data_IF_576623781750
#
_entry.id   IF_576623781750
#
_cell.length_a   1.000
_cell.length_b   1.000
_cell.length_c   1.000
_cell.angle_alpha   90.00
_cell.angle_beta   90.00
_cell.angle_gamma   90.00
#
_symmetry.space_group_name_H-M   'P 1'
#
loop_
_entity.id
_entity.type
_entity.pdbx_description
1 polymer ?
2 non-polymer ?
3 non-polymer ?
4 non-polymer ?
5 non-polymer ?
6 water ?
#
# COMPACT_ATOMS: atom_id res chain seq x y z
N UNK A 19 -14.20 -25.51 -18.40
CA UNK A 19 -13.70 -24.22 -17.90
C UNK A 19 -13.11 -23.33 -18.99
N UNK A 20 -13.30 -22.00 -18.87
CA UNK A 20 -12.68 -21.06 -19.80
C UNK A 20 -11.16 -20.99 -19.56
N UNK A 21 -10.43 -20.50 -20.57
CA UNK A 21 -8.98 -20.43 -20.55
C UNK A 21 -8.57 -19.03 -21.02
N UNK A 22 -7.50 -18.46 -20.44
CA UNK A 22 -6.96 -17.16 -20.82
C UNK A 22 -5.44 -17.30 -20.91
N UNK A 23 -4.85 -16.91 -22.07
CA UNK A 23 -3.41 -16.98 -22.30
C UNK A 23 -2.85 -18.39 -22.03
N UNK A 24 -3.57 -19.40 -22.49
CA UNK A 24 -3.18 -20.80 -22.36
C UNK A 24 -3.15 -21.32 -20.93
N UNK A 25 -4.01 -20.78 -20.04
CA UNK A 25 -4.07 -21.16 -18.63
C UNK A 25 -5.53 -21.18 -18.17
N UNK A 26 -5.91 -22.17 -17.34
CA UNK A 26 -7.30 -22.27 -16.87
C UNK A 26 -7.67 -21.09 -15.96
N UNK A 27 -8.90 -20.61 -16.12
CA UNK A 27 -9.43 -19.56 -15.29
C UNK A 27 -10.91 -19.89 -15.06
N UNK A 28 -11.13 -20.73 -14.05
CA UNK A 28 -12.36 -21.52 -13.88
C UNK A 28 -13.30 -20.87 -12.89
N UNK A 29 -14.03 -19.90 -13.38
CA UNK A 29 -14.88 -19.01 -12.55
C UNK A 29 -16.35 -19.06 -12.94
N UNK A 30 -16.70 -19.74 -14.03
CA UNK A 30 -18.10 -19.83 -14.45
C UNK A 30 -18.85 -20.77 -13.55
N UNK A 31 -20.17 -20.86 -13.74
CA UNK A 31 -20.97 -20.10 -14.71
C UNK A 31 -21.35 -18.67 -14.35
N UNK A 32 -21.16 -18.24 -13.10
CA UNK A 32 -21.53 -16.89 -12.70
C UNK A 32 -20.78 -15.84 -13.49
N UNK A 33 -19.48 -16.09 -13.73
CA UNK A 33 -18.60 -15.13 -14.38
C UNK A 33 -18.14 -15.64 -15.76
N UNK A 34 -18.43 -14.85 -16.81
CA UNK A 34 -18.20 -15.25 -18.20
C UNK A 34 -17.48 -14.15 -19.01
N UNK A 35 -17.04 -14.48 -20.25
CA UNK A 35 -16.32 -13.64 -21.20
C UNK A 35 -15.18 -12.91 -20.53
N UNK A 36 -14.16 -13.70 -20.24
CA UNK A 36 -12.99 -13.26 -19.50
C UNK A 36 -12.09 -12.45 -20.44
N UNK A 37 -11.48 -11.41 -19.91
CA UNK A 37 -10.43 -10.71 -20.62
C UNK A 37 -9.29 -10.43 -19.63
N UNK A 38 -8.08 -10.89 -19.95
CA UNK A 38 -6.83 -10.55 -19.27
C UNK A 38 -6.73 -9.04 -18.89
N UNK A 39 -6.45 -8.73 -17.61
CA UNK A 39 -6.14 -7.36 -17.15
C UNK A 39 -4.62 -7.21 -17.01
N UNK A 40 -3.97 -8.20 -16.41
CA UNK A 40 -2.54 -8.18 -16.15
C UNK A 40 -2.14 -9.26 -15.18
N UNK A 41 -0.84 -9.31 -14.83
CA UNK A 41 -0.34 -10.18 -13.77
C UNK A 41 -0.36 -9.41 -12.47
N UNK A 42 -0.89 -10.04 -11.44
CA UNK A 42 -0.82 -9.55 -10.07
C UNK A 42 0.26 -10.23 -9.27
N UNK A 43 0.38 -9.85 -8.00
CA UNK A 43 1.46 -10.35 -7.14
C UNK A 43 1.44 -11.87 -6.97
N UNK A 44 0.26 -12.55 -7.05
CA UNK A 44 0.21 -14.02 -6.86
C UNK A 44 -0.41 -14.83 -8.02
N UNK A 45 -0.77 -14.18 -9.12
CA UNK A 45 -1.25 -14.91 -10.30
C UNK A 45 -1.99 -14.04 -11.28
N UNK A 46 -2.67 -14.67 -12.23
CA UNK A 46 -3.37 -13.94 -13.28
C UNK A 46 -4.56 -13.17 -12.76
N UNK A 47 -4.74 -11.94 -13.24
CA UNK A 47 -5.94 -11.16 -13.01
C UNK A 47 -6.66 -11.04 -14.38
N UNK A 48 -7.97 -11.31 -14.42
CA UNK A 48 -8.87 -11.07 -15.56
C UNK A 48 -10.06 -10.28 -15.13
N UNK A 49 -10.69 -9.59 -16.07
CA UNK A 49 -12.03 -9.06 -15.90
C UNK A 49 -13.00 -10.14 -16.43
N UNK A 50 -14.22 -10.07 -15.95
CA UNK A 50 -15.27 -11.01 -16.35
C UNK A 50 -16.61 -10.36 -16.13
N UNK A 51 -17.62 -10.80 -16.87
CA UNK A 51 -18.98 -10.30 -16.69
C UNK A 51 -19.61 -11.07 -15.54
N UNK A 52 -20.11 -10.38 -14.53
CA UNK A 52 -20.84 -11.00 -13.44
C UNK A 52 -22.30 -11.08 -13.87
N UNK A 53 -22.78 -12.30 -14.14
CA UNK A 53 -24.14 -12.48 -14.61
C UNK A 53 -25.21 -12.22 -13.53
N UNK A 54 -24.84 -12.17 -12.23
CA UNK A 54 -25.79 -11.87 -11.15
C UNK A 54 -25.97 -10.34 -10.98
N UNK A 55 -24.90 -9.60 -10.69
CA UNK A 55 -25.02 -8.14 -10.51
C UNK A 55 -25.00 -7.34 -11.84
N UNK A 56 -24.81 -8.01 -12.97
CA UNK A 56 -24.86 -7.38 -14.29
C UNK A 56 -23.86 -6.24 -14.44
N UNK A 57 -22.60 -6.51 -14.02
CA UNK A 57 -21.45 -5.61 -14.16
C UNK A 57 -20.22 -6.44 -14.41
N UNK A 58 -19.25 -5.89 -15.15
CA UNK A 58 -17.94 -6.51 -15.18
C UNK A 58 -17.24 -6.31 -13.82
N UNK A 59 -16.43 -7.31 -13.43
CA UNK A 59 -15.71 -7.37 -12.16
C UNK A 59 -14.28 -7.75 -12.47
N UNK A 60 -13.37 -7.64 -11.48
CA UNK A 60 -11.99 -8.12 -11.62
C UNK A 60 -11.89 -9.40 -10.79
N UNK A 61 -11.16 -10.38 -11.28
CA UNK A 61 -10.92 -11.64 -10.59
C UNK A 61 -9.46 -11.98 -10.58
N UNK A 62 -8.91 -12.26 -9.40
CA UNK A 62 -7.53 -12.66 -9.19
C UNK A 62 -7.51 -14.18 -8.99
N UNK A 63 -6.62 -14.90 -9.68
CA UNK A 63 -6.41 -16.35 -9.47
C UNK A 63 -5.24 -16.55 -8.52
N UNK A 64 -5.45 -17.37 -7.47
CA UNK A 64 -4.43 -17.74 -6.52
C UNK A 64 -4.26 -19.24 -6.59
N UNK A 65 -3.06 -19.71 -6.94
CA UNK A 65 -2.73 -21.14 -7.00
C UNK A 65 -1.76 -21.52 -5.91
N UNK A 66 -1.91 -22.71 -5.31
CA UNK A 66 -0.97 -23.10 -4.26
C UNK A 66 0.43 -23.44 -4.84
N UNK A 71 0.48 -26.20 -0.66
CA UNK A 71 1.19 -25.14 0.04
C UNK A 71 0.71 -23.76 -0.42
N UNK A 72 -0.04 -23.08 0.45
CA UNK A 72 -0.52 -21.73 0.21
C UNK A 72 0.39 -20.71 0.92
N UNK A 73 0.12 -19.41 0.73
CA UNK A 73 0.94 -18.35 1.27
C UNK A 73 0.19 -17.73 2.41
N UNK A 74 0.83 -17.52 3.57
CA UNK A 74 0.17 -16.84 4.71
C UNK A 74 -0.36 -15.47 4.30
N UNK A 75 0.25 -14.84 3.32
CA UNK A 75 -0.14 -13.52 2.87
C UNK A 75 -1.55 -13.54 2.19
N UNK A 76 -1.93 -14.67 1.55
CA UNK A 76 -3.27 -14.80 1.00
C UNK A 76 -4.30 -14.75 2.15
N UNK A 77 -4.03 -15.51 3.22
CA UNK A 77 -4.94 -15.54 4.36
C UNK A 77 -5.01 -14.18 5.04
N UNK A 78 -3.86 -13.58 5.28
CA UNK A 78 -3.83 -12.27 5.98
C UNK A 78 -4.66 -11.24 5.21
N UNK A 79 -4.52 -11.20 3.89
CA UNK A 79 -5.27 -10.28 3.09
C UNK A 79 -6.75 -10.56 3.14
N UNK A 80 -7.13 -11.82 2.95
CA UNK A 80 -8.56 -12.16 3.00
C UNK A 80 -9.17 -11.73 4.35
N UNK A 81 -8.54 -12.09 5.48
CA UNK A 81 -9.06 -11.74 6.80
C UNK A 81 -9.25 -10.22 6.92
N UNK A 82 -8.23 -9.43 6.49
CA UNK A 82 -8.30 -8.01 6.59
C UNK A 82 -9.38 -7.43 5.69
N UNK A 83 -9.39 -7.79 4.42
CA UNK A 83 -10.32 -7.19 3.49
C UNK A 83 -11.76 -7.59 3.75
N UNK A 84 -12.00 -8.79 4.28
CA UNK A 84 -13.34 -9.16 4.70
C UNK A 84 -13.82 -8.39 5.92
N UNK A 85 -12.91 -7.95 6.81
CA UNK A 85 -13.28 -7.18 7.99
C UNK A 85 -13.45 -5.71 7.67
N UNK A 86 -12.67 -5.19 6.75
CA UNK A 86 -12.71 -3.78 6.40
C UNK A 86 -13.87 -3.42 5.52
N UNK A 87 -14.45 -2.24 5.77
CA UNK A 87 -15.48 -1.71 4.88
C UNK A 87 -15.23 -0.20 4.77
N UNK A 88 -14.69 0.24 3.64
CA UNK A 88 -14.39 1.66 3.42
C UNK A 88 -14.39 1.99 1.91
N UNK A 89 -14.85 3.17 1.57
CA UNK A 89 -14.91 3.59 0.17
C UNK A 89 -13.57 3.60 -0.53
N UNK A 90 -12.44 3.86 0.21
CA UNK A 90 -11.13 3.94 -0.37
C UNK A 90 -10.28 2.71 -0.14
N UNK A 91 -10.93 1.55 0.18
CA UNK A 91 -10.26 0.27 0.37
C UNK A 91 -11.00 -0.73 -0.50
N UNK A 92 -10.27 -1.49 -1.30
CA UNK A 92 -10.90 -2.50 -2.17
C UNK A 92 -11.61 -3.57 -1.28
N UNK A 93 -12.80 -3.94 -1.67
CA UNK A 93 -13.53 -5.00 -0.99
C UNK A 93 -13.39 -6.31 -1.73
N UNK A 94 -13.76 -7.39 -1.08
CA UNK A 94 -13.89 -8.69 -1.72
C UNK A 94 -15.39 -8.94 -1.89
N UNK A 95 -15.82 -9.06 -3.11
CA UNK A 95 -17.21 -9.27 -3.53
C UNK A 95 -17.60 -10.75 -3.51
N UNK A 96 -16.66 -11.64 -3.76
CA UNK A 96 -16.93 -13.08 -3.87
C UNK A 96 -15.57 -13.82 -3.79
N UNK A 97 -15.59 -15.10 -3.37
CA UNK A 97 -14.40 -15.96 -3.38
C UNK A 97 -14.85 -17.31 -3.92
N UNK A 98 -14.18 -17.80 -4.97
CA UNK A 98 -14.55 -19.05 -5.64
C UNK A 98 -13.52 -20.09 -5.27
N UNK A 99 -14.01 -21.24 -4.78
CA UNK A 99 -13.14 -22.35 -4.46
C UNK A 99 -13.98 -23.65 -4.47
N UNK A 100 -13.32 -24.82 -4.48
CA UNK A 100 -14.05 -26.09 -4.40
C UNK A 100 -14.79 -26.20 -3.06
N UNK A 101 -15.85 -27.02 -3.01
CA UNK A 101 -16.64 -27.14 -1.77
C UNK A 101 -15.99 -27.85 -0.59
N UNK A 102 -14.88 -28.54 -0.80
CA UNK A 102 -14.21 -29.29 0.23
C UNK A 102 -12.75 -29.02 0.26
N UNK A 103 -12.10 -29.17 1.42
CA UNK A 103 -10.62 -29.02 1.52
C UNK A 103 -9.90 -29.98 0.56
N UNK A 104 -10.40 -31.22 0.44
CA UNK A 104 -9.72 -32.21 -0.40
C UNK A 104 -9.70 -31.77 -1.85
N UNK A 105 -10.75 -31.13 -2.32
CA UNK A 105 -10.85 -30.72 -3.75
C UNK A 105 -10.33 -29.30 -4.00
N UNK A 106 -10.15 -28.53 -2.94
CA UNK A 106 -9.72 -27.16 -3.07
C UNK A 106 -8.30 -27.13 -3.62
N UNK A 107 -8.08 -26.28 -4.65
CA UNK A 107 -6.76 -26.06 -5.25
C UNK A 107 -6.67 -24.56 -5.51
N UNK A 108 -7.17 -24.05 -6.66
CA UNK A 108 -7.13 -22.63 -6.91
C UNK A 108 -8.27 -21.91 -6.14
N UNK A 109 -7.99 -20.68 -5.72
CA UNK A 109 -8.93 -19.77 -5.09
C UNK A 109 -9.01 -18.52 -5.97
N UNK A 110 -10.21 -18.08 -6.28
CA UNK A 110 -10.38 -16.86 -7.10
C UNK A 110 -11.02 -15.81 -6.26
N UNK A 111 -10.46 -14.58 -6.30
CA UNK A 111 -10.96 -13.51 -5.49
C UNK A 111 -11.59 -12.49 -6.42
N UNK A 112 -12.83 -12.17 -6.21
CA UNK A 112 -13.60 -11.29 -7.09
C UNK A 112 -13.69 -9.93 -6.39
N UNK A 113 -13.34 -8.87 -7.11
CA UNK A 113 -13.41 -7.50 -6.62
C UNK A 113 -14.08 -6.58 -7.66
N UNK A 114 -14.46 -5.34 -7.24
CA UNK A 114 -14.93 -4.35 -8.21
C UNK A 114 -13.93 -4.12 -9.31
N UNK A 115 -14.43 -3.91 -10.54
CA UNK A 115 -13.54 -3.66 -11.66
C UNK A 115 -12.99 -2.23 -11.50
N UNK A 116 -11.71 -2.01 -11.78
CA UNK A 116 -11.15 -0.63 -11.68
C UNK A 116 -10.39 -0.36 -12.99
N UNK A 117 -10.71 0.72 -13.75
CA UNK A 117 -10.10 1.08 -15.07
C UNK A 117 -8.58 0.87 -15.04
N UNK A 118 -7.92 1.37 -13.95
CA UNK A 118 -6.47 1.48 -13.97
C UNK A 118 -5.94 1.53 -12.51
N UNK A 119 -4.67 1.86 -12.35
CA UNK A 119 -3.98 2.02 -11.08
C UNK A 119 -3.02 3.20 -11.25
N UNK A 120 -2.54 3.73 -10.14
CA UNK A 120 -1.73 4.93 -10.20
C UNK A 120 -0.37 4.67 -10.91
N UNK A 121 0.15 3.44 -10.85
CA UNK A 121 1.42 3.11 -11.50
C UNK A 121 1.25 3.29 -13.04
N UNK A 122 0.20 2.69 -13.59
CA UNK A 122 -0.08 2.81 -15.05
C UNK A 122 -0.36 4.21 -15.44
N UNK A 123 -1.12 4.90 -14.58
CA UNK A 123 -1.54 6.24 -14.92
C UNK A 123 -0.30 7.17 -14.97
N UNK A 124 0.58 7.08 -13.99
CA UNK A 124 1.81 7.88 -13.97
C UNK A 124 2.80 7.57 -15.11
N UNK A 125 2.76 6.36 -15.69
CA UNK A 125 3.65 6.06 -16.83
C UNK A 125 3.34 6.96 -18.04
N UNK A 126 2.08 7.39 -18.19
CA UNK A 126 1.66 8.07 -19.42
C UNK A 126 0.86 9.36 -19.26
N UNK A 127 0.40 9.72 -18.04
CA UNK A 127 -0.46 10.88 -17.88
C UNK A 127 0.15 11.88 -16.90
N UNK A 128 0.24 13.15 -17.29
CA UNK A 128 0.54 14.25 -16.39
C UNK A 128 -0.67 14.48 -15.55
N UNK A 129 -0.51 14.57 -14.21
CA UNK A 129 -1.63 14.90 -13.34
C UNK A 129 -1.81 16.38 -13.13
N UNK A 130 -3.06 16.88 -13.19
CA UNK A 130 -3.35 18.22 -12.76
C UNK A 130 -3.16 18.32 -11.24
N UNK A 131 -2.96 19.56 -10.69
CA UNK A 131 -2.90 19.74 -9.26
C UNK A 131 -4.20 19.28 -8.61
N UNK A 132 -5.37 19.49 -9.28
CA UNK A 132 -6.62 18.97 -8.69
C UNK A 132 -6.62 17.45 -8.58
N UNK A 133 -6.04 16.76 -9.56
CA UNK A 133 -6.00 15.29 -9.48
C UNK A 133 -5.05 14.84 -8.37
N UNK A 134 -3.88 15.45 -8.26
CA UNK A 134 -2.88 15.12 -7.19
C UNK A 134 -3.56 15.32 -5.82
N UNK A 135 -4.26 16.45 -5.69
CA UNK A 135 -4.90 16.80 -4.42
C UNK A 135 -6.00 15.77 -4.05
N UNK A 136 -6.85 15.41 -5.02
CA UNK A 136 -7.92 14.47 -4.79
C UNK A 136 -7.39 13.07 -4.49
N UNK A 137 -6.40 12.64 -5.28
CA UNK A 137 -5.79 11.32 -5.09
C UNK A 137 -5.17 11.25 -3.69
N UNK A 138 -4.40 12.28 -3.31
CA UNK A 138 -3.71 12.27 -2.01
C UNK A 138 -4.77 12.22 -0.88
N UNK A 139 -5.83 13.07 -1.00
CA UNK A 139 -6.94 13.03 -0.05
C UNK A 139 -7.48 11.61 0.15
N UNK A 140 -7.74 10.92 -0.96
CA UNK A 140 -8.37 9.59 -0.87
C UNK A 140 -7.44 8.56 -0.27
N UNK A 141 -6.15 8.64 -0.61
CA UNK A 141 -5.13 7.73 -0.03
C UNK A 141 -5.15 7.92 1.48
N UNK A 142 -5.13 9.20 1.92
CA UNK A 142 -5.07 9.47 3.36
C UNK A 142 -6.38 9.10 4.08
N UNK A 143 -7.50 9.30 3.44
CA UNK A 143 -8.83 8.94 3.97
C UNK A 143 -8.86 7.42 4.22
N UNK A 144 -8.43 6.65 3.22
CA UNK A 144 -8.36 5.19 3.36
C UNK A 144 -7.38 4.79 4.44
N UNK A 145 -6.20 5.42 4.41
CA UNK A 145 -5.17 5.14 5.42
C UNK A 145 -5.61 5.46 6.82
N UNK A 146 -6.41 6.49 6.98
CA UNK A 146 -6.94 6.82 8.34
C UNK A 146 -7.73 5.63 8.88
N UNK A 147 -8.55 5.06 8.03
CA UNK A 147 -9.39 3.90 8.44
C UNK A 147 -8.46 2.70 8.78
N UNK A 148 -7.52 2.41 7.92
CA UNK A 148 -6.56 1.29 8.15
C UNK A 148 -5.84 1.48 9.52
N UNK A 149 -5.25 2.66 9.74
CA UNK A 149 -4.54 2.95 10.97
C UNK A 149 -5.48 2.94 12.16
N UNK A 150 -6.74 3.37 12.00
CA UNK A 150 -7.68 3.37 13.12
C UNK A 150 -7.96 1.93 13.60
N UNK A 151 -7.80 0.95 12.72
CA UNK A 151 -7.94 -0.48 13.04
C UNK A 151 -6.61 -1.07 13.60
N UNK A 152 -5.62 -0.23 13.89
CA UNK A 152 -4.29 -0.59 14.37
C UNK A 152 -3.56 -1.50 13.39
N UNK A 153 -3.81 -1.31 12.08
CA UNK A 153 -3.22 -2.06 10.98
C UNK A 153 -2.32 -1.14 10.20
N UNK A 154 -1.22 -1.69 9.75
CA UNK A 154 -0.24 -1.06 8.84
C UNK A 154 -0.32 -1.72 7.53
N UNK A 155 -0.42 -0.98 6.42
CA UNK A 155 -0.47 -1.58 5.10
C UNK A 155 0.88 -2.17 4.72
N UNK A 156 1.92 -1.36 4.85
CA UNK A 156 3.34 -1.65 4.75
C UNK A 156 3.83 -1.84 3.32
N UNK A 157 2.99 -1.67 2.29
CA UNK A 157 3.46 -1.72 0.94
C UNK A 157 2.70 -0.80 0.04
N UNK A 158 2.47 0.42 0.54
CA UNK A 158 1.82 1.42 -0.26
C UNK A 158 2.77 1.86 -1.36
N UNK A 159 2.22 1.90 -2.56
CA UNK A 159 2.96 2.29 -3.76
C UNK A 159 1.93 2.49 -4.89
N UNK A 160 2.30 3.17 -5.99
CA UNK A 160 1.31 3.48 -7.03
C UNK A 160 0.50 2.30 -7.52
N UNK A 161 1.19 1.14 -7.73
CA UNK A 161 0.47 -0.03 -8.28
C UNK A 161 -0.58 -0.65 -7.33
N UNK A 162 -0.53 -0.27 -6.06
CA UNK A 162 -1.52 -0.69 -5.07
C UNK A 162 -2.58 0.34 -4.82
N UNK A 163 -2.70 1.31 -5.72
CA UNK A 163 -3.77 2.30 -5.63
C UNK A 163 -4.56 2.17 -6.93
N UNK A 164 -5.70 1.56 -6.84
CA UNK A 164 -6.63 1.40 -7.98
C UNK A 164 -7.49 2.63 -8.22
N UNK A 165 -7.75 2.92 -9.52
CA UNK A 165 -8.57 4.04 -9.95
C UNK A 165 -9.64 3.61 -10.93
N UNK A 166 -10.82 4.15 -10.79
CA UNK A 166 -11.91 3.92 -11.74
C UNK A 166 -11.99 5.05 -12.76
N UNK A 167 -13.02 5.05 -13.68
CA UNK A 167 -13.04 6.03 -14.77
C UNK A 167 -13.30 7.44 -14.28
N UNK A 168 -13.82 7.62 -13.06
CA UNK A 168 -14.03 8.93 -12.48
C UNK A 168 -12.99 9.24 -11.43
N UNK A 169 -11.90 8.49 -11.39
CA UNK A 169 -10.78 8.80 -10.49
C UNK A 169 -11.06 8.58 -8.98
N UNK A 170 -12.04 7.81 -8.64
CA UNK A 170 -12.18 7.31 -7.27
C UNK A 170 -11.08 6.24 -7.07
N UNK A 171 -10.51 6.25 -5.87
CA UNK A 171 -9.28 5.56 -5.58
C UNK A 171 -9.55 4.54 -4.48
N UNK A 172 -8.98 3.35 -4.62
CA UNK A 172 -9.07 2.28 -3.64
C UNK A 172 -7.73 1.57 -3.41
N UNK A 173 -7.36 1.46 -2.16
CA UNK A 173 -6.11 0.82 -1.78
C UNK A 173 -6.31 -0.66 -1.88
N UNK A 174 -5.34 -1.32 -2.43
CA UNK A 174 -5.33 -2.80 -2.53
C UNK A 174 -4.02 -3.42 -2.05
N UNK A 175 -3.97 -4.73 -2.12
CA UNK A 175 -2.87 -5.59 -1.70
C UNK A 175 -2.47 -5.46 -0.24
N UNK A 176 -3.19 -6.14 0.63
CA UNK A 176 -2.88 -6.16 2.03
C UNK A 176 -2.04 -7.38 2.46
N UNK A 177 -1.36 -8.04 1.52
CA UNK A 177 -0.57 -9.23 1.85
C UNK A 177 0.62 -9.02 2.76
N UNK A 178 1.15 -7.77 2.89
CA UNK A 178 2.24 -7.48 3.84
C UNK A 178 1.76 -6.72 5.08
N UNK A 179 0.46 -6.52 5.23
CA UNK A 179 -0.08 -5.74 6.33
C UNK A 179 0.18 -6.44 7.65
N UNK A 180 0.25 -5.66 8.71
CA UNK A 180 0.47 -6.19 10.06
C UNK A 180 -0.26 -5.35 11.05
N UNK A 181 -0.57 -5.92 12.22
CA UNK A 181 -1.00 -5.11 13.36
C UNK A 181 0.17 -4.31 13.89
N UNK A 182 -0.09 -3.04 14.18
CA UNK A 182 0.96 -2.15 14.69
C UNK A 182 1.54 -2.68 16.00
N UNK A 183 2.84 -2.49 16.19
CA UNK A 183 3.58 -3.03 17.35
C UNK A 183 4.78 -2.18 17.61
N UNK A 184 4.57 -0.91 18.01
CA UNK A 184 5.71 -0.01 18.20
C UNK A 184 6.68 -0.48 19.25
N UNK A 185 6.21 -1.14 20.32
CA UNK A 185 7.13 -1.60 21.38
C UNK A 185 8.12 -2.66 20.87
N UNK A 186 7.84 -3.32 19.71
CA UNK A 186 8.76 -4.32 19.13
C UNK A 186 9.31 -3.87 17.73
N UNK A 187 9.37 -2.55 17.50
CA UNK A 187 9.81 -2.03 16.18
C UNK A 187 11.33 -2.05 15.99
N UNK A 188 12.10 -2.15 17.08
CA UNK A 188 13.54 -1.98 17.00
C UNK A 188 14.25 -3.21 16.52
N UNK A 189 15.28 -2.97 15.71
CA UNK A 189 16.10 -4.02 15.17
C UNK A 189 17.49 -3.43 14.84
N UNK A 190 18.42 -4.29 14.45
CA UNK A 190 19.77 -3.87 14.11
C UNK A 190 19.83 -3.25 12.71
N UNK A 191 21.05 -2.80 12.42
CA UNK A 191 21.36 -2.13 11.18
C UNK A 191 21.34 -3.15 10.02
N UNK A 192 20.80 -2.77 8.86
CA UNK A 192 20.83 -3.64 7.67
C UNK A 192 19.97 -4.90 7.85
N UNK A 193 18.82 -4.78 8.55
CA UNK A 193 17.91 -5.93 8.70
C UNK A 193 17.11 -6.07 7.44
N UNK A 194 17.03 -7.28 6.89
CA UNK A 194 16.36 -7.51 5.60
C UNK A 194 14.88 -7.11 5.75
N UNK A 195 14.31 -6.59 4.69
CA UNK A 195 12.92 -6.17 4.70
C UNK A 195 12.22 -6.61 3.40
N UNK A 196 10.89 -6.85 3.48
CA UNK A 196 10.14 -7.46 2.36
C UNK A 196 9.46 -6.39 1.44
N UNK A 197 9.02 -5.27 2.01
CA UNK A 197 8.18 -4.33 1.25
C UNK A 197 8.98 -3.64 0.12
N UNK A 198 8.29 -3.13 -0.88
CA UNK A 198 8.91 -2.59 -2.10
C UNK A 198 9.95 -1.50 -1.79
N UNK A 199 11.15 -1.65 -2.36
CA UNK A 199 12.30 -0.86 -1.93
C UNK A 199 12.10 0.65 -2.05
N UNK A 200 11.61 1.16 -3.19
CA UNK A 200 11.59 2.63 -3.39
C UNK A 200 10.70 3.39 -2.41
N UNK A 201 9.80 2.70 -1.72
CA UNK A 201 8.83 3.38 -0.83
C UNK A 201 9.16 3.12 0.65
N UNK A 202 10.36 2.52 0.97
CA UNK A 202 10.81 2.19 2.31
C UNK A 202 11.34 3.44 3.04
N UNK A 203 10.87 3.67 4.24
CA UNK A 203 11.31 4.78 5.07
C UNK A 203 12.79 4.59 5.44
N UNK A 204 13.51 5.68 5.70
CA UNK A 204 14.96 5.52 5.98
C UNK A 204 15.23 4.60 7.15
N UNK A 205 14.36 4.63 8.19
CA UNK A 205 14.59 3.85 9.42
C UNK A 205 14.58 2.35 9.19
N UNK A 206 13.92 1.88 8.12
CA UNK A 206 13.94 0.43 7.80
C UNK A 206 15.37 -0.08 7.63
N UNK A 207 16.20 0.74 6.99
CA UNK A 207 17.61 0.40 6.76
C UNK A 207 18.50 0.59 7.98
N UNK A 208 18.04 1.31 8.98
CA UNK A 208 18.79 1.66 10.16
C UNK A 208 18.42 0.89 11.41
N UNK A 209 17.13 0.86 11.80
CA UNK A 209 16.77 0.32 13.12
C UNK A 209 15.30 -0.06 13.28
N UNK A 210 14.57 -0.21 12.18
CA UNK A 210 13.13 -0.41 12.23
C UNK A 210 12.68 -1.64 11.44
N UNK A 211 11.78 -2.42 12.09
CA UNK A 211 11.07 -3.54 11.49
C UNK A 211 9.79 -3.10 10.71
N UNK A 212 9.46 -1.80 10.70
CA UNK A 212 8.27 -1.34 10.00
C UNK A 212 6.99 -1.73 10.70
N UNK A 213 6.98 -1.62 12.01
CA UNK A 213 5.82 -2.00 12.83
C UNK A 213 5.10 -0.77 13.39
N UNK A 214 5.38 0.46 12.87
CA UNK A 214 4.71 1.66 13.36
C UNK A 214 4.08 2.36 12.17
N UNK A 215 3.02 3.09 12.46
CA UNK A 215 2.22 3.82 11.47
C UNK A 215 3.02 4.79 10.60
N UNK A 216 4.06 5.37 11.18
CA UNK A 216 4.99 6.25 10.43
C UNK A 216 5.59 5.62 9.15
N UNK A 217 5.69 4.26 9.08
CA UNK A 217 6.27 3.66 7.86
C UNK A 217 5.34 3.92 6.63
N UNK A 218 4.04 3.86 6.86
CA UNK A 218 3.05 4.09 5.81
C UNK A 218 3.03 5.54 5.40
N UNK A 219 3.17 6.48 6.34
CA UNK A 219 3.22 7.90 5.98
C UNK A 219 4.40 8.20 5.05
N UNK A 220 5.58 7.59 5.29
CA UNK A 220 6.73 7.78 4.42
C UNK A 220 6.36 7.34 2.99
N UNK A 221 5.73 6.14 2.84
CA UNK A 221 5.33 5.62 1.55
C UNK A 221 4.40 6.62 0.84
N UNK A 222 3.43 7.17 1.58
CA UNK A 222 2.52 8.17 1.02
C UNK A 222 3.28 9.42 0.54
N UNK A 223 4.25 9.88 1.32
CA UNK A 223 5.14 10.96 0.91
C UNK A 223 5.83 10.66 -0.42
N UNK A 224 6.28 9.42 -0.56
CA UNK A 224 6.94 9.00 -1.79
C UNK A 224 5.99 9.05 -2.98
N UNK A 225 4.75 8.61 -2.73
CA UNK A 225 3.70 8.60 -3.75
C UNK A 225 3.39 10.01 -4.16
N UNK A 226 3.28 10.93 -3.20
CA UNK A 226 2.95 12.32 -3.49
C UNK A 226 4.03 12.92 -4.41
N UNK A 227 5.31 12.72 -4.03
CA UNK A 227 6.43 13.21 -4.85
C UNK A 227 6.33 12.63 -6.29
N UNK A 228 6.03 11.36 -6.40
CA UNK A 228 5.93 10.69 -7.69
C UNK A 228 4.75 11.24 -8.50
N UNK A 229 3.67 11.64 -7.84
CA UNK A 229 2.55 12.29 -8.51
C UNK A 229 2.95 13.69 -9.05
N UNK A 230 3.87 14.38 -8.37
CA UNK A 230 4.27 15.72 -8.75
C UNK A 230 5.15 15.71 -10.00
N UNK A 231 5.95 14.66 -10.22
CA UNK A 231 6.90 14.61 -11.32
C UNK A 231 6.79 13.40 -12.28
N UNK A 232 5.90 12.43 -12.04
CA UNK A 232 5.82 11.17 -12.77
C UNK A 232 7.08 10.32 -12.68
N UNK A 233 7.95 10.58 -11.71
CA UNK A 233 9.14 9.74 -11.51
C UNK A 233 9.26 9.39 -10.04
N UNK A 234 9.67 8.15 -9.70
CA UNK A 234 9.91 7.83 -8.29
C UNK A 234 10.99 8.76 -7.72
N UNK A 235 10.77 9.29 -6.49
CA UNK A 235 11.70 10.24 -5.93
C UNK A 235 13.02 9.57 -5.48
N UNK A 236 12.93 8.33 -5.00
CA UNK A 236 14.08 7.61 -4.41
C UNK A 236 14.17 6.20 -5.05
N UNK A 237 14.57 6.14 -6.31
CA UNK A 237 14.69 4.82 -6.98
C UNK A 237 16.01 4.10 -6.69
N UNK A 238 16.15 3.60 -5.48
CA UNK A 238 17.38 2.88 -5.12
C UNK A 238 17.46 1.57 -5.88
N UNK A 239 18.67 1.16 -6.24
CA UNK A 239 18.86 -0.14 -6.94
C UNK A 239 19.14 -1.31 -6.00
N UNK A 240 19.34 -1.04 -4.74
CA UNK A 240 19.60 -2.10 -3.79
C UNK A 240 19.47 -1.54 -2.40
N UNK A 241 19.49 -2.45 -1.44
CA UNK A 241 19.13 -2.16 -0.07
C UNK A 241 19.69 -0.85 0.48
N UNK A 242 21.05 -0.70 0.51
CA UNK A 242 21.62 0.49 1.16
C UNK A 242 21.54 1.69 0.26
N UNK A 243 21.56 1.51 -1.09
CA UNK A 243 21.42 2.62 -2.07
C UNK A 243 20.10 3.37 -1.85
N UNK A 244 19.07 2.67 -1.37
CA UNK A 244 17.79 3.33 -1.05
C UNK A 244 18.01 4.47 -0.02
N UNK A 245 18.80 4.17 1.03
CA UNK A 245 19.08 5.17 2.06
C UNK A 245 19.88 6.35 1.52
N UNK A 246 20.85 6.06 0.68
CA UNK A 246 21.71 7.09 0.15
C UNK A 246 20.87 8.02 -0.84
N UNK A 247 19.90 7.45 -1.60
CA UNK A 247 18.96 8.29 -2.36
C UNK A 247 18.21 9.29 -1.42
N UNK A 248 17.69 8.78 -0.34
CA UNK A 248 16.94 9.58 0.64
C UNK A 248 17.80 10.73 1.20
N UNK A 249 18.99 10.38 1.71
CA UNK A 249 19.92 11.37 2.27
C UNK A 249 20.40 12.35 1.19
N UNK A 250 20.49 11.91 -0.05
CA UNK A 250 20.82 12.78 -1.17
C UNK A 250 19.85 13.93 -1.41
N UNK A 251 18.57 13.77 -0.94
CA UNK A 251 17.59 14.87 -1.02
C UNK A 251 17.34 15.56 0.33
N UNK A 252 17.12 14.78 1.39
CA UNK A 252 16.92 15.40 2.73
C UNK A 252 18.16 16.03 3.31
N UNK A 253 19.32 15.57 2.87
CA UNK A 253 20.57 16.01 3.45
C UNK A 253 20.88 15.18 4.66
N UNK A 254 22.07 15.42 5.18
CA UNK A 254 22.53 14.76 6.38
C UNK A 254 21.57 14.97 7.55
N UNK A 255 21.26 13.91 8.32
CA UNK A 255 20.45 14.13 9.53
C UNK A 255 21.14 14.96 10.57
N UNK A 256 20.34 15.66 11.29
CA UNK A 256 20.80 16.51 12.36
C UNK A 256 21.38 15.75 13.52
N UNK A 257 22.17 16.42 14.34
CA UNK A 257 22.66 15.78 15.62
C UNK A 257 21.49 15.23 16.43
N UNK A 258 20.42 16.01 16.59
CA UNK A 258 19.28 15.60 17.39
C UNK A 258 18.65 14.28 16.82
N UNK A 259 18.45 14.21 15.48
CA UNK A 259 17.91 13.04 14.85
C UNK A 259 18.85 11.84 14.94
N UNK A 260 20.16 12.08 14.89
CA UNK A 260 21.14 10.99 15.09
C UNK A 260 21.14 10.50 16.49
N UNK A 261 21.03 11.41 17.49
CA UNK A 261 20.93 10.99 18.90
C UNK A 261 19.75 10.08 19.17
N UNK A 262 18.66 10.21 18.39
CA UNK A 262 17.52 9.28 18.47
C UNK A 262 17.85 7.86 18.01
N UNK A 263 18.91 7.67 17.20
CA UNK A 263 19.31 6.36 16.72
C UNK A 263 20.32 5.78 17.73
N UNK A 264 19.83 4.95 18.64
CA UNK A 264 20.72 4.40 19.69
C UNK A 264 21.57 3.24 19.16
N UNK A 265 21.07 2.52 18.14
CA UNK A 265 21.88 1.49 17.51
C UNK A 265 23.21 2.01 16.96
N UNK A 266 24.30 1.50 17.49
CA UNK A 266 25.62 2.08 17.17
C UNK A 266 26.03 1.82 15.73
N UNK A 267 25.77 0.61 15.19
CA UNK A 267 26.16 0.31 13.81
C UNK A 267 25.42 1.30 12.86
N UNK A 268 24.12 1.52 13.09
CA UNK A 268 23.35 2.46 12.28
C UNK A 268 23.86 3.88 12.40
N UNK A 269 24.03 4.34 13.72
CA UNK A 269 24.49 5.72 13.95
C UNK A 269 25.85 5.95 13.29
N UNK A 270 26.80 5.04 13.52
CA UNK A 270 28.16 5.22 12.98
C UNK A 270 28.22 5.16 11.46
N UNK A 271 27.29 4.40 10.85
CA UNK A 271 27.17 4.46 9.39
C UNK A 271 26.84 5.86 8.94
N UNK A 272 25.85 6.45 9.57
CA UNK A 272 25.43 7.79 9.15
C UNK A 272 26.57 8.79 9.44
N UNK A 273 27.26 8.66 10.57
CA UNK A 273 28.38 9.58 10.89
C UNK A 273 29.55 9.42 9.92
N UNK A 274 29.69 8.26 9.27
CA UNK A 274 30.80 7.97 8.34
C UNK A 274 30.63 8.68 6.99
N UNK A 275 29.42 9.15 6.68
CA UNK A 275 29.13 9.69 5.35
C UNK A 275 29.59 11.15 5.30
N UNK A 276 29.95 11.61 4.12
CA UNK A 276 30.18 13.04 3.96
C UNK A 276 28.93 13.84 4.19
N UNK A 277 29.12 15.14 4.56
CA UNK A 277 28.01 16.03 4.64
C UNK A 277 27.29 16.10 3.25
N UNK A 278 25.95 16.01 3.29
CA UNK A 278 25.09 16.11 2.11
C UNK A 278 24.13 17.26 2.38
N UNK A 279 24.04 18.15 1.40
CA UNK A 279 23.17 19.32 1.49
C UNK A 279 21.68 18.89 1.24
N UNK A 280 20.74 19.53 1.88
CA UNK A 280 19.29 19.36 1.57
C UNK A 280 19.02 19.91 0.17
N UNK A 281 18.24 19.17 -0.65
CA UNK A 281 17.76 19.69 -1.95
C UNK A 281 16.39 20.36 -1.67
N UNK A 282 16.24 21.69 -1.90
CA UNK A 282 14.93 22.34 -1.66
C UNK A 282 13.82 21.69 -2.47
N UNK A 283 12.67 21.44 -1.84
CA UNK A 283 11.57 20.77 -2.54
C UNK A 283 11.11 21.58 -3.76
N UNK A 284 11.14 22.91 -3.65
CA UNK A 284 10.70 23.75 -4.78
C UNK A 284 11.72 23.70 -5.98
N UNK A 285 12.95 23.25 -5.77
CA UNK A 285 13.91 23.03 -6.87
C UNK A 285 13.68 21.66 -7.55
N UNK A 286 13.37 20.61 -6.78
CA UNK A 286 12.94 19.34 -7.36
C UNK A 286 11.61 19.38 -8.04
N UNK A 287 10.68 20.23 -7.56
CA UNK A 287 9.29 20.30 -7.98
C UNK A 287 8.91 21.75 -8.26
N UNK A 288 9.53 22.33 -9.30
CA UNK A 288 9.30 23.76 -9.59
C UNK A 288 7.87 24.10 -10.00
N UNK A 289 7.12 23.10 -10.47
CA UNK A 289 5.71 23.26 -10.86
C UNK A 289 4.70 23.07 -9.68
N UNK A 290 5.16 22.55 -8.54
CA UNK A 290 4.25 22.10 -7.48
C UNK A 290 3.61 23.22 -6.72
N UNK A 291 2.39 22.95 -6.25
CA UNK A 291 1.72 23.83 -5.36
C UNK A 291 2.52 23.95 -4.04
N UNK A 292 2.71 25.17 -3.54
CA UNK A 292 3.53 25.38 -2.34
C UNK A 292 2.99 24.62 -1.08
N UNK A 293 1.67 24.55 -0.94
CA UNK A 293 1.05 23.84 0.17
C UNK A 293 1.30 22.34 0.02
N UNK A 294 1.28 21.80 -1.24
CA UNK A 294 1.61 20.38 -1.45
C UNK A 294 3.03 20.10 -0.97
N UNK A 295 4.00 21.03 -1.26
CA UNK A 295 5.37 20.80 -0.84
C UNK A 295 5.55 20.93 0.68
N UNK A 296 4.75 21.76 1.36
CA UNK A 296 4.85 21.85 2.84
C UNK A 296 4.38 20.49 3.42
N UNK A 297 3.30 19.94 2.83
CA UNK A 297 2.81 18.63 3.31
C UNK A 297 3.80 17.52 2.95
N UNK A 298 4.38 17.59 1.72
CA UNK A 298 5.38 16.58 1.32
C UNK A 298 6.55 16.54 2.34
N UNK A 299 7.04 17.74 2.72
CA UNK A 299 8.12 17.88 3.66
C UNK A 299 7.83 17.20 4.97
N UNK A 300 6.58 17.36 5.44
CA UNK A 300 6.18 16.78 6.70
C UNK A 300 6.02 15.25 6.66
N UNK A 301 5.66 14.73 5.52
CA UNK A 301 5.56 13.28 5.34
C UNK A 301 6.95 12.66 5.14
N UNK A 302 7.84 13.36 4.41
CA UNK A 302 9.21 12.86 4.20
C UNK A 302 10.19 13.46 5.20
N UNK A 303 9.83 13.37 6.47
CA UNK A 303 10.67 13.71 7.57
C UNK A 303 11.53 12.52 7.94
N UNK A 304 12.86 12.78 8.11
CA UNK A 304 13.78 11.69 8.41
C UNK A 304 13.40 10.96 9.70
N UNK A 305 13.16 11.75 10.78
CA UNK A 305 12.94 11.18 12.10
C UNK A 305 11.48 10.70 12.13
N UNK A 306 11.20 9.40 12.28
CA UNK A 306 9.81 8.93 12.29
C UNK A 306 8.96 9.49 13.41
N UNK A 307 9.59 9.84 14.56
CA UNK A 307 8.86 10.45 15.66
C UNK A 307 8.35 11.85 15.32
N UNK A 308 9.07 12.57 14.41
CA UNK A 308 8.69 13.93 14.00
C UNK A 308 7.73 13.94 12.77
N UNK A 309 7.60 12.80 12.11
CA UNK A 309 6.83 12.65 10.88
C UNK A 309 5.34 12.85 11.15
N UNK A 310 4.65 13.55 10.25
CA UNK A 310 3.22 13.83 10.40
C UNK A 310 2.41 12.53 10.46
N UNK A 311 1.32 12.50 11.25
CA UNK A 311 0.44 11.37 11.32
C UNK A 311 -0.72 11.54 10.35
N UNK A 312 -1.44 10.47 10.06
CA UNK A 312 -2.45 10.50 9.00
C UNK A 312 -3.55 11.57 9.23
N UNK A 313 -4.04 11.71 10.48
CA UNK A 313 -5.09 12.70 10.74
C UNK A 313 -4.60 14.13 10.59
N UNK A 314 -3.34 14.41 10.99
CA UNK A 314 -2.75 15.73 10.78
C UNK A 314 -2.57 16.03 9.32
N UNK A 315 -2.20 15.02 8.53
CA UNK A 315 -2.02 15.20 7.08
C UNK A 315 -3.37 15.57 6.46
N UNK A 316 -4.47 14.87 6.84
CA UNK A 316 -5.77 15.23 6.36
C UNK A 316 -6.15 16.69 6.67
N UNK A 317 -5.73 17.17 7.84
CA UNK A 317 -6.05 18.52 8.33
C UNK A 317 -5.11 19.61 7.73
N UNK A 318 -4.15 19.21 6.88
CA UNK A 318 -3.17 20.16 6.32
C UNK A 318 -3.86 21.08 5.31
N UNK A 319 -3.49 22.39 5.28
CA UNK A 319 -4.09 23.32 4.31
C UNK A 319 -4.18 22.85 2.86
N UNK A 320 -3.25 22.01 2.38
CA UNK A 320 -3.29 21.52 1.02
C UNK A 320 -4.61 20.82 0.71
N UNK A 321 -5.15 20.12 1.71
CA UNK A 321 -6.36 19.33 1.55
C UNK A 321 -7.67 20.00 2.05
N UNK A 322 -7.64 21.30 2.28
CA UNK A 322 -8.76 22.02 2.89
C UNK A 322 -10.04 21.90 2.14
N UNK A 323 -9.97 21.78 0.83
CA UNK A 323 -11.21 21.63 0.03
C UNK A 323 -11.97 20.35 0.31
N UNK A 324 -11.26 19.31 0.83
CA UNK A 324 -11.81 18.01 1.03
C UNK A 324 -11.98 17.68 2.50
N UNK A 325 -11.14 18.25 3.38
CA UNK A 325 -11.08 17.79 4.78
C UNK A 325 -12.42 17.86 5.45
N UNK A 326 -12.86 16.76 5.99
CA UNK A 326 -14.13 16.70 6.69
C UNK A 326 -14.13 15.50 7.60
N UNK A 327 -13.70 15.66 8.87
CA UNK A 327 -13.44 14.47 9.70
C UNK A 327 -14.69 13.65 9.95
N UNK A 328 -15.88 14.29 9.90
CA UNK A 328 -17.13 13.55 10.02
C UNK A 328 -17.37 12.62 8.82
N UNK A 329 -16.70 12.86 7.70
CA UNK A 329 -16.84 12.05 6.51
C UNK A 329 -15.57 11.26 6.22
N UNK A 330 -14.78 10.96 7.26
CA UNK A 330 -13.52 10.24 7.19
C UNK A 330 -13.63 9.16 8.28
N UNK A 331 -14.40 8.14 7.99
CA UNK A 331 -14.72 7.14 9.02
C UNK A 331 -13.55 6.33 9.51
N UNK A 332 -13.73 5.80 10.72
CA UNK A 332 -12.76 4.89 11.32
C UNK A 332 -13.38 3.52 11.56
N UNK A 333 -12.54 2.53 11.82
CA UNK A 333 -12.98 1.17 12.09
C UNK A 333 -13.67 1.10 13.45
N UNK A 334 -14.65 0.21 13.55
CA UNK A 334 -15.43 -0.04 14.77
C UNK A 334 -14.51 -0.53 15.94
N UNK A 335 -13.52 -1.36 15.60
CA UNK A 335 -12.64 -1.90 16.61
C UNK A 335 -11.25 -2.21 16.06
N UNK A 336 -10.22 -2.31 16.93
CA UNK A 336 -8.90 -2.74 16.44
C UNK A 336 -8.96 -4.14 15.83
N UNK A 337 -8.16 -4.36 14.84
CA UNK A 337 -8.09 -5.62 14.14
C UNK A 337 -7.07 -6.48 14.86
N UNK A 338 -7.31 -7.80 14.96
CA UNK A 338 -6.39 -8.73 15.62
C UNK A 338 -6.35 -10.04 14.83
N UNK A 339 -5.17 -10.65 14.68
CA UNK A 339 -5.07 -12.02 14.16
C UNK A 339 -5.25 -12.98 15.36
N UNK A 347 1.72 -24.38 10.12
CA UNK A 347 1.88 -25.54 9.22
C UNK A 347 0.96 -25.44 8.00
N UNK A 348 1.41 -25.97 6.85
CA UNK A 348 0.72 -25.81 5.58
C UNK A 348 -0.73 -26.32 5.61
N UNK A 349 -0.97 -27.46 6.26
CA UNK A 349 -2.30 -28.05 6.40
C UNK A 349 -3.21 -27.11 7.15
N UNK A 350 -2.69 -26.55 8.25
CA UNK A 350 -3.44 -25.62 9.07
C UNK A 350 -3.75 -24.36 8.26
N UNK A 351 -2.81 -23.87 7.45
CA UNK A 351 -3.01 -22.67 6.67
C UNK A 351 -4.12 -22.91 5.64
N UNK A 352 -4.09 -24.03 4.93
CA UNK A 352 -5.11 -24.35 3.94
C UNK A 352 -6.50 -24.45 4.60
N UNK A 353 -6.57 -25.07 5.78
CA UNK A 353 -7.82 -25.22 6.53
C UNK A 353 -8.32 -23.81 6.91
N UNK A 354 -7.43 -22.90 7.34
CA UNK A 354 -7.87 -21.55 7.67
C UNK A 354 -8.39 -20.74 6.45
N UNK A 355 -7.77 -20.89 5.32
CA UNK A 355 -8.25 -20.27 4.08
C UNK A 355 -9.62 -20.83 3.73
N UNK A 356 -9.78 -22.14 3.83
CA UNK A 356 -11.07 -22.76 3.58
C UNK A 356 -12.17 -22.18 4.48
N UNK A 357 -11.87 -22.09 5.80
CA UNK A 357 -12.81 -21.53 6.76
C UNK A 357 -13.09 -20.07 6.54
N UNK A 358 -12.07 -19.25 6.27
CA UNK A 358 -12.26 -17.81 6.01
C UNK A 358 -13.10 -17.52 4.78
N UNK A 359 -13.10 -18.42 3.80
CA UNK A 359 -13.81 -18.19 2.54
C UNK A 359 -15.20 -18.86 2.52
N UNK A 360 -15.60 -19.54 3.61
CA UNK A 360 -16.86 -20.29 3.69
C UNK A 360 -18.11 -19.45 3.43
N UNK A 361 -18.10 -18.15 3.77
CA UNK A 361 -19.32 -17.34 3.64
C UNK A 361 -19.77 -17.16 2.20
N UNK A 362 -18.89 -17.40 1.21
CA UNK A 362 -19.25 -17.21 -0.17
C UNK A 362 -19.83 -18.47 -0.82
N UNK A 363 -19.96 -19.57 -0.08
CA UNK A 363 -20.41 -20.81 -0.64
C UNK A 363 -21.91 -20.83 -0.71
N UNK A 364 -22.46 -21.50 -1.76
CA UNK A 364 -23.87 -21.86 -1.75
C UNK A 364 -24.09 -23.20 -1.02
X LIG B 1 16.40 -5.52 -1.14
X LIG B 1 16.63 -4.02 -1.13
X LIG B 1 17.66 -6.23 -0.84
X LIG B 1 15.87 -5.93 -2.50
X LIG B 1 15.38 -5.84 -0.09
X LIG C 1 4.72 11.11 -19.98
X LIG C 1 3.88 10.58 -21.03
X LIG C 1 3.94 11.22 -18.65
X LIG C 1 4.37 12.38 -17.95
X LIG D 1 5.61 -9.82 7.57
X LIG D 1 6.41 -9.94 6.35
X LIG D 1 6.40 -9.08 8.57
X LIG D 1 5.29 -11.18 8.10
X LIG D 1 4.32 -9.15 7.30
X LIG E 1 -7.48 -4.74 -10.01
X LIG E 1 -4.55 -5.11 -12.03
X LIG E 1 -3.33 -5.74 -12.03
X LIG E 1 -2.87 -6.35 -10.87
X LIG E 1 -3.63 -6.32 -9.73
X LIG E 1 -7.16 -5.64 -8.85
X LIG E 1 -5.31 -5.44 -7.26
X LIG E 1 -3.89 -4.93 -6.98
X LIG E 1 -3.68 -4.46 -5.56
X LIG E 1 -6.06 -5.68 -6.32
X LIG E 1 -5.71 -5.63 -8.56
X LIG E 1 -6.56 -4.43 -10.92
X LIG E 1 -5.34 -5.07 -10.88
X LIG E 1 -4.87 -5.69 -9.72
X LIG E 1 -8.76 -4.27 -10.11
X LIG E 1 -4.86 -4.69 -12.83
X LIG E 1 -2.79 -5.76 -12.82
X LIG E 1 -2.02 -6.79 -10.87
X LIG E 1 -3.31 -6.74 -8.94
X LIG E 1 -7.44 -6.56 -9.06
X LIG E 1 -7.66 -5.34 -8.06
X LIG E 1 -3.26 -5.64 -7.17
X LIG E 1 -3.69 -4.19 -7.61
X LIG E 1 -4.04 -5.12 -4.94
X LIG E 1 -2.71 -4.38 -5.40
X LIG E 1 -8.84 -3.74 -10.84
X LIG F 1 18.72 5.86 28.28
X LIG F 1 18.48 4.78 27.45
X LIG F 1 17.50 3.85 27.81
X LIG F 1 17.22 2.77 27.00
X LIG F 1 17.91 2.61 25.81
X LIG F 1 18.86 3.53 25.43
X LIG F 1 22.94 4.02 24.03
X LIG F 1 21.60 4.10 24.57
X LIG F 1 21.35 5.41 25.32
X LIG F 1 22.24 6.25 25.38
X LIG F 1 20.14 5.61 25.92
X LIG F 1 19.79 6.98 26.35
X LIG F 1 19.17 6.94 27.71
X LIG F 1 19.16 4.61 26.25
X LIG F 1 19.16 8.19 28.17
X LIG F 1 17.03 3.96 28.64
X LIG F 1 16.56 2.14 27.26
X LIG F 1 17.71 1.86 25.24
X LIG F 1 19.33 3.41 24.61
X LIG F 1 23.10 4.76 23.43
X LIG F 1 23.57 4.04 24.76
X LIG F 1 21.44 3.35 25.17
X LIG F 1 20.60 7.53 26.37
X LIG F 1 19.17 7.38 25.71
X LIG F 1 20.96 4.04 23.82
X LIG F 1 18.78 8.20 28.99
#
# INVERSE_FOLDING_TARGET
MAHHHHHHMAAAAAAGAGPEMVRGQVFDVGPRYTNLSYIGEGAYGMVCSAYDNVNKVRVAIKKISPFEHQTYCQRTLREIKILLRFRHENIIGINDIIRAPTIEQMKDVYIVQDLMETDLYKLLKTQHLSNDHICYFLYQILRGLKYIHSANVLHRDLKPSNLLLNTTCDLKICDFGLARVADPDHDHTGFLTEYVATRWYRAPEIMLNSKGYTKSIDIWSVGCILAEMLSNRPIFPGKHYLDQLNHILGILGSPSQEDLNCIINLKARNYLLSLPHKNKVPWNRLFPNADSKALDLLDKMLTFNPHKRIEVEQALAHPYLEQYYDPSDEPIAEAPFKFDMELDDLPKEKLKELIFEETARFQPGYRS
SO4 S O1 O2 O3 O4
EDO C1 O1 C2 O2
SO4 S O1 O2 O3 O4
NY0 C2 C5 C6 C7 C8 C11 C12 C14 C15 O13 N10 N3 C4 C9 O1 H17 H18 H19 H20 H21 H22 H23 H26 H25 H24 H16
NYI N3 C4 C5 C6 C7 C8 C15 C14 C12 O13 N10 C11 C2 C9 O1 H17 H18 H19 H20 H25 H24 H23 H21 H22 H26 H16
#
